data_IF_854037495759
#
_entry.id   IF_854037495759
#
_cell.length_a   1.000
_cell.length_b   1.000
_cell.length_c   1.000
_cell.angle_alpha   90.00
_cell.angle_beta   90.00
_cell.angle_gamma   90.00
#
_symmetry.space_group_name_H-M   'P 1'
#
loop_
_entity.id
_entity.type
_entity.pdbx_description
1 polymer ?
#
# COMPACT_ATOMS: atom_id res chain seq x y z
N UNK A 1 -16.06 -16.37 17.66
CA UNK A 1 -16.36 -15.50 16.60
C UNK A 1 -16.02 -14.35 17.57
N UNK A 2 -16.86 -13.77 18.59
CA UNK A 2 -17.01 -12.24 18.99
C UNK A 2 -15.25 -11.93 19.38
N UNK A 3 -14.59 -13.35 20.22
CA UNK A 3 -13.27 -12.51 20.68
C UNK A 3 -11.98 -12.78 19.70
N UNK A 4 -12.21 -13.11 18.30
CA UNK A 4 -11.63 -13.10 17.31
C UNK A 4 -12.19 -11.62 16.55
N UNK A 5 -12.84 -11.41 16.62
CA UNK A 5 -13.33 -10.03 16.12
C UNK A 5 -12.61 -8.66 17.08
N UNK A 6 -12.91 -8.85 17.96
CA UNK A 6 -11.78 -7.88 19.11
C UNK A 6 -10.24 -7.92 19.07
N UNK A 7 -10.28 -8.96 18.89
CA UNK A 7 -8.42 -9.38 18.51
C UNK A 7 -8.28 -8.22 17.22
N UNK A 8 -8.69 -8.82 16.36
CA UNK A 8 -8.63 -8.07 15.12
C UNK A 8 -8.58 -6.81 14.51
N UNK A 9 -9.61 -6.07 15.51
CA UNK A 9 -9.77 -4.65 16.02
C UNK A 9 -9.06 -3.85 16.99
N UNK A 10 -8.45 -4.65 17.55
CA UNK A 10 -7.25 -4.09 18.63
C UNK A 10 -5.72 -4.22 17.77
N UNK A 11 -5.68 -5.24 16.83
CA UNK A 11 -4.69 -5.00 15.80
C UNK A 11 -4.63 -4.06 14.70
N UNK A 12 -6.00 -3.73 14.18
CA UNK A 12 -5.75 -2.42 13.23
C UNK A 12 -6.12 -0.98 14.10
N UNK A 13 -5.91 -1.46 15.40
CA UNK A 13 -5.96 0.02 15.92
C UNK A 13 -4.41 0.06 16.54
N UNK A 14 -3.75 -0.94 16.78
CA UNK A 14 -2.49 -0.56 17.01
C UNK A 14 -2.03 0.08 15.89
N UNK A 15 -2.17 -0.58 14.63
CA UNK A 15 -1.78 -0.06 13.36
C UNK A 15 -1.73 1.22 13.25
N UNK A 16 -3.01 1.94 13.03
CA UNK A 16 -3.19 3.00 13.03
C UNK A 16 -2.70 3.65 14.00
N UNK A 17 -2.36 3.26 15.22
CA UNK A 17 -1.32 4.72 16.27
C UNK A 17 0.19 4.20 16.21
N UNK A 18 0.84 3.35 15.45
CA UNK A 18 2.02 3.61 15.15
C UNK A 18 2.00 4.71 13.63
N UNK A 19 1.09 4.56 13.03
CA UNK A 19 1.28 5.55 11.66
C UNK A 19 0.67 7.16 12.54
N UNK A 20 -0.17 7.13 13.17
CA UNK A 20 -0.04 8.50 14.16
C UNK A 20 1.16 9.22 15.22
N UNK A 21 1.72 8.14 15.66
CA UNK A 21 2.95 8.17 16.75
C UNK A 21 4.28 8.52 15.37
N UNK A 22 4.47 7.64 14.07
CA UNK A 22 5.05 7.97 13.16
C UNK A 22 5.02 9.77 12.46
N UNK A 23 3.71 10.31 12.53
CA UNK A 23 3.42 11.51 12.06
C UNK A 23 3.86 12.67 12.92
N UNK A 24 3.42 12.44 14.38
CA UNK A 24 3.99 13.16 15.43
C UNK A 24 5.60 13.53 15.63
N UNK A 25 6.24 12.11 15.03
CA UNK A 25 7.80 12.17 15.20
C UNK A 25 8.49 13.18 13.92
N UNK A 26 7.41 13.01 13.16
CA UNK A 26 7.77 13.40 11.57
C UNK A 26 7.59 15.10 11.49
N UNK A 27 6.28 15.46 12.06
CA UNK A 27 5.89 16.54 12.48
C UNK A 27 7.28 17.85 13.69
N UNK A 28 6.72 16.89 14.77
CA UNK A 28 8.39 17.37 15.56
C UNK A 28 9.73 17.27 14.88
N UNK A 29 10.43 16.90 13.97
CA UNK A 29 11.12 17.14 13.45
C UNK A 29 11.50 18.05 11.66
N UNK A 30 10.16 18.23 11.49
CA UNK A 30 10.22 19.97 10.75
C UNK A 30 9.94 20.87 11.42
N UNK A 31 10.47 20.85 12.42
CA UNK A 31 10.53 21.78 13.09
C UNK A 31 12.41 21.91 13.72
N UNK A 32 12.99 21.51 13.11
CA UNK A 32 14.79 21.63 12.62
C UNK A 32 14.83 22.46 11.64
N UNK A 33 16.21 22.97 11.44
CA UNK A 33 16.34 23.41 10.35
C UNK A 33 16.91 22.92 8.86
N UNK A 34 15.73 22.82 7.40
CA UNK A 34 16.37 21.93 6.45
C UNK A 34 15.65 20.34 6.64
N UNK A 35 14.43 19.81 7.86
CA UNK A 35 13.53 19.19 7.69
C UNK A 35 12.22 19.48 7.46
N UNK A 36 11.94 20.86 7.36
CA UNK A 36 10.64 21.74 7.21
C UNK A 36 9.58 20.55 6.46
N UNK A 37 9.89 20.30 4.99
CA UNK A 37 9.07 19.57 4.16
C UNK A 37 9.25 17.83 4.14
N UNK A 38 9.99 17.01 5.64
CA UNK A 38 9.71 16.12 5.53
C UNK A 38 8.63 15.23 5.41
N UNK A 39 7.79 14.79 4.13
CA UNK A 39 7.02 13.84 4.13
C UNK A 39 6.96 12.27 3.66
N UNK A 40 6.33 11.69 3.90
CA UNK A 40 6.92 10.13 3.53
C UNK A 40 5.13 9.68 2.71
N UNK A 41 4.88 8.84 2.33
CA UNK A 41 3.91 8.22 2.37
C UNK A 41 4.18 6.40 3.04
N UNK A 42 3.00 5.31 3.87
CA UNK A 42 3.67 4.63 4.74
C UNK A 42 3.03 3.41 3.93
N UNK A 43 3.08 2.12 4.02
CA UNK A 43 2.45 1.30 4.13
C UNK A 43 2.87 -0.24 5.14
N UNK A 44 2.03 -0.66 5.96
CA UNK A 44 2.11 -1.69 6.35
C UNK A 44 1.38 -3.02 6.52
N UNK A 45 2.11 -4.34 6.84
CA UNK A 45 1.10 -5.59 6.56
C UNK A 45 2.02 -6.36 8.33
N UNK A 46 0.35 -6.77 8.87
CA UNK A 46 0.84 -7.28 10.26
C UNK A 46 0.02 -9.10 9.88
N UNK A 47 0.45 -9.92 9.94
CA UNK A 47 -0.31 -11.33 9.90
C UNK A 47 -0.01 -11.91 11.28
N UNK A 48 -1.29 -12.03 11.46
CA UNK A 48 -1.76 -12.43 12.96
C UNK A 48 -2.50 -13.82 12.86
N UNK A 49 -1.77 -14.69 13.38
CA UNK A 49 -3.04 -16.52 12.72
C UNK A 49 -3.94 -16.72 11.11
N UNK A 50 -4.19 -16.64 11.31
CA UNK A 50 -4.92 -16.80 10.02
C UNK A 50 -5.91 -15.07 9.52
N UNK A 51 -5.21 -13.78 9.65
CA UNK A 51 -5.58 -12.57 9.52
C UNK A 51 -5.13 -11.58 9.53
N UNK A 52 -4.28 -11.19 8.13
CA UNK A 52 -3.97 -10.05 7.74
C UNK A 52 -4.50 -8.92 8.11
N UNK A 53 -3.72 -7.62 8.45
CA UNK A 53 -4.53 -6.18 9.03
C UNK A 53 -3.41 -5.91 8.79
N UNK A 54 -3.43 -4.60 7.42
CA UNK A 54 -3.04 -3.50 7.39
C UNK A 54 -3.40 -2.08 7.46
N UNK A 55 -2.87 -0.94 7.20
CA UNK A 55 -3.08 0.46 7.02
C UNK A 55 -1.86 1.21 6.02
N UNK A 56 -2.70 2.30 5.52
CA UNK A 56 -1.59 2.95 4.63
C UNK A 56 -1.77 4.39 4.35
N UNK A 57 -1.10 4.99 4.48
CA UNK A 57 -1.06 6.70 4.11
C UNK A 57 -0.44 7.35 2.54
N UNK A 58 -0.43 7.56 1.58
CA UNK A 58 -0.06 7.56 0.51
C UNK A 58 -0.33 7.14 -0.67
N UNK A 59 0.41 6.94 -1.67
CA UNK A 59 0.23 5.85 -2.88
C UNK A 59 1.23 4.78 -2.84
N UNK A 60 1.99 4.33 -1.64
CA UNK A 60 2.84 3.29 -1.73
C UNK A 60 1.49 2.04 -1.26
N UNK A 61 1.43 1.16 -2.04
CA UNK A 61 0.39 0.13 -2.10
C UNK A 61 0.77 -0.99 -1.42
N UNK A 62 -0.23 -1.96 -1.35
CA UNK A 62 -0.57 -3.40 -0.97
C UNK A 62 -1.17 -3.83 -1.74
N UNK A 63 -0.86 -5.12 -2.31
CA UNK A 63 -1.48 -5.90 -3.19
C UNK A 63 -1.89 -7.15 -2.51
N UNK A 64 -2.75 -7.95 -2.52
CA UNK A 64 -3.26 -8.60 -1.85
C UNK A 64 -3.68 -10.00 -3.20
N UNK A 65 -2.86 -10.99 -3.12
CA UNK A 65 -3.92 -12.32 -4.01
C UNK A 65 -3.92 -13.77 -3.38
N UNK A 66 -4.73 -13.71 -3.43
CA UNK A 66 -5.87 -15.31 -3.33
C UNK A 66 -5.56 -16.76 -4.29
N UNK A 67 -5.48 -17.76 -4.48
CA UNK A 67 -5.43 -18.44 -5.28
C UNK A 67 -4.64 -17.98 -6.44
N UNK A 68 -3.65 -16.99 -6.35
CA UNK A 68 -2.94 -17.29 -7.60
C UNK A 68 -3.41 -15.82 -8.49
N UNK A 69 -4.76 -15.06 -8.23
CA UNK A 69 -5.48 -14.18 -8.31
C UNK A 69 -5.37 -12.61 -7.41
N UNK A 70 -5.55 -11.58 -8.16
CA UNK A 70 -5.89 -10.30 -7.36
C UNK A 70 -6.67 -10.27 -6.90
N UNK A 71 -6.41 -10.53 -5.70
CA UNK A 71 -7.75 -10.25 -4.17
C UNK A 71 -8.09 -8.79 -3.76
N UNK A 72 -7.07 -7.77 -3.93
CA UNK A 72 -7.17 -6.17 -3.70
C UNK A 72 -5.89 -5.62 -4.09
N UNK A 73 -5.84 -4.00 -3.96
CA UNK A 73 -5.23 -3.35 -3.69
C UNK A 73 -5.36 -2.05 -2.98
N UNK A 74 -4.86 -1.82 -2.24
CA UNK A 74 -4.77 -0.04 -1.46
C UNK A 74 -5.45 0.89 -2.33
N UNK A 75 -6.31 1.48 -1.73
CA UNK A 75 -6.62 2.54 -2.83
C UNK A 75 -5.92 3.68 -2.61
N UNK A 76 -5.27 4.31 -3.58
CA UNK A 76 -4.11 5.74 -3.69
C UNK A 76 -4.95 7.17 -2.74
N UNK A 77 -4.02 7.67 -2.29
CA UNK A 77 -4.50 8.87 -1.55
C UNK A 77 -3.92 10.01 -2.62
N UNK A 78 -4.15 9.81 -3.40
CA UNK A 78 -3.57 10.67 -4.70
C UNK A 78 -4.67 11.40 -5.60
N UNK A 79 -4.57 12.72 -6.34
CA UNK A 79 -5.39 13.22 -7.19
C UNK A 79 -5.66 12.43 -8.06
N UNK A 80 -4.76 11.87 -8.68
CA UNK A 80 -5.10 10.70 -10.04
C UNK A 80 -6.40 9.78 -10.04
N UNK A 81 -6.25 9.39 -7.98
CA UNK A 81 -7.06 8.23 -8.12
C UNK A 81 -8.57 8.48 -7.81
N UNK A 82 -8.70 9.79 -7.30
CA UNK A 82 -9.41 10.51 -6.98
C UNK A 82 -10.48 11.01 -8.37
N UNK A 83 -9.70 11.13 -9.56
CA UNK A 83 -9.97 11.11 -10.90
C UNK A 83 -10.79 10.03 -11.41
N UNK A 84 -10.34 8.88 -10.57
CA UNK A 84 -10.10 7.72 -11.74
C UNK A 84 -11.92 7.07 -11.13
N UNK A 85 -11.69 7.37 -9.67
CA UNK A 85 -13.03 7.13 -8.41
C UNK A 85 -14.74 7.97 -9.04
N UNK A 86 -13.88 9.11 -9.66
CA UNK A 86 -14.89 10.20 -9.76
C UNK A 86 -15.47 9.89 -11.66
N UNK A 87 -14.32 8.62 -12.10
CA UNK A 87 -15.24 8.64 -13.82
C UNK A 87 -14.09 9.42 -14.87
N UNK A 88 -13.66 9.99 -13.99
CA UNK A 88 -12.88 11.11 -15.26
C UNK A 88 -11.99 10.57 -16.07
N UNK A 89 -11.24 8.94 -15.37
CA UNK A 89 -10.01 8.97 -16.16
C UNK A 89 -10.50 7.38 -15.93
N UNK A 90 -9.64 6.64 -16.83
CA UNK A 90 -9.94 5.02 -17.03
C UNK A 90 -8.77 4.33 -15.84
N UNK A 91 -8.87 3.15 -15.49
CA UNK A 91 -7.75 2.90 -14.31
C UNK A 91 -6.22 2.76 -15.22
N UNK A 92 -6.28 2.99 -16.47
CA UNK A 92 -4.55 2.52 -17.25
C UNK A 92 -4.49 4.53 -17.17
N UNK A 93 -4.57 5.06 -16.87
CA UNK A 93 -4.45 6.23 -16.83
C UNK A 93 -3.61 6.97 -15.62
N UNK A 94 -4.20 6.19 -14.59
CA UNK A 94 -3.99 6.49 -13.53
C UNK A 94 -1.89 6.10 -13.50
N UNK A 95 -1.55 5.14 -14.08
CA UNK A 95 -0.24 5.19 -14.57
C UNK A 95 0.59 6.29 -14.91
N UNK A 96 -0.16 6.80 -15.81
CA UNK A 96 0.48 7.52 -16.71
C UNK A 96 -0.29 9.48 -16.77
N UNK A 97 -0.82 9.58 -15.60
CA UNK A 97 -1.40 11.16 -15.69
C UNK A 97 -0.44 12.08 -14.90
N UNK A 98 -0.32 13.21 -15.92
CA UNK A 98 0.51 14.19 -14.64
C UNK A 98 0.47 14.38 -13.26
N UNK A 99 -1.37 14.52 -12.85
CA UNK A 99 -1.07 14.44 -11.36
C UNK A 99 -0.59 13.18 -10.87
N UNK A 100 -0.14 12.53 -10.76
CA UNK A 100 0.00 10.95 -10.11
C UNK A 100 0.66 11.35 -8.67
N UNK A 101 1.82 11.95 -8.90
CA UNK A 101 2.69 12.11 -8.13
C UNK A 101 1.88 13.48 -6.93
N UNK A 102 0.65 13.64 -7.40
CA UNK A 102 0.02 15.08 -6.27
C UNK A 102 -0.60 13.95 -5.78
N UNK A 103 -0.39 13.76 -4.13
CA UNK A 103 -1.04 13.28 -2.88
C UNK A 103 -1.67 14.35 -1.83
N UNK A 104 -2.78 13.53 -1.42
CA UNK A 104 -3.64 14.08 -0.53
C UNK A 104 -3.71 13.69 0.67
N UNK A 105 -2.58 12.94 0.81
CA UNK A 105 -2.63 12.21 2.63
C UNK A 105 -1.24 11.65 2.46
N UNK A 106 -0.58 12.31 3.13
CA UNK A 106 0.78 11.78 3.94
C UNK A 106 1.17 11.63 5.28
N UNK A 107 2.02 11.01 5.48
CA UNK A 107 2.89 10.96 6.81
C UNK A 107 3.76 12.73 6.82
N UNK A 108 3.92 13.40 8.15
CA UNK A 108 4.39 15.13 8.00
C UNK A 108 3.61 15.52 7.58
N UNK A 109 2.26 15.78 7.88
CA UNK A 109 0.76 16.55 7.33
C UNK A 109 -0.06 16.50 8.77
N UNK A 110 -1.13 16.90 8.60
CA UNK A 110 -1.82 17.20 9.40
C UNK A 110 -3.31 17.51 8.42
N UNK A 111 -4.30 16.82 8.55
CA UNK A 111 -4.79 15.97 9.55
C UNK A 111 -4.37 14.32 9.13
N UNK A 112 -3.36 13.46 10.26
CA UNK A 112 -2.74 12.42 9.40
C UNK A 112 -4.25 11.62 9.85
N UNK A 113 -4.79 10.87 8.32
CA UNK A 113 -5.86 9.83 8.11
C UNK A 113 -5.34 8.72 7.43
N UNK A 114 -4.47 7.75 7.95
CA UNK A 114 -4.04 6.74 7.79
C UNK A 114 -5.32 5.56 6.73
N UNK A 115 -5.45 4.94 5.92
CA UNK A 115 -6.71 3.90 6.25
C UNK A 115 -6.15 2.59 6.55
N UNK A 116 -7.02 1.62 7.29
CA UNK A 116 -7.01 0.31 7.57
C UNK A 116 -7.72 -0.57 7.05
N UNK A 117 -7.32 -2.08 6.80
CA UNK A 117 -8.06 -2.97 6.32
C UNK A 117 -7.36 -5.01 6.55
N UNK A 118 -8.51 -5.27 6.65
CA UNK A 118 -8.27 -6.94 6.92
C UNK A 118 -8.94 -7.92 5.85
N UNK A 119 -8.35 -9.13 5.98
CA UNK A 119 -8.92 -10.33 5.68
C UNK A 119 -8.39 -11.37 6.41
N UNK A 120 -9.03 -12.60 5.99
CA UNK A 120 -8.98 -14.02 6.42
C UNK A 120 -7.72 -14.16 5.39
N UNK A 121 -6.44 -14.86 6.19
CA UNK A 121 -5.55 -15.55 5.01
C UNK A 121 -5.46 -17.04 5.20
N UNK A 122 -5.38 -17.66 4.33
CA UNK A 122 -5.10 -18.78 3.91
C UNK A 122 -4.03 -19.00 3.02
N UNK A 123 -2.97 -20.49 3.35
CA UNK A 123 -2.23 -21.08 2.65
C UNK A 123 -2.31 -21.24 1.51
N UNK A 124 -1.25 -20.63 0.64
CA UNK A 124 -0.89 -19.93 -0.64
C UNK A 124 -1.48 -18.56 -1.09
N UNK A 125 -2.03 -17.66 0.06
CA UNK A 125 -1.95 -16.53 -0.22
C UNK A 125 -0.77 -15.78 -0.27
N UNK A 126 -0.83 -14.80 -0.88
CA UNK A 126 0.65 -13.86 -1.89
C UNK A 126 0.37 -12.20 -0.76
N UNK A 127 1.46 -11.26 -0.70
CA UNK A 127 0.90 -9.67 -0.45
C UNK A 127 2.79 -9.20 -0.69
N UNK A 128 2.22 -8.39 -1.25
CA UNK A 128 3.19 -7.12 -2.08
C UNK A 128 3.09 -6.15 -1.51
N UNK A 129 3.96 -5.14 -1.07
CA UNK A 129 4.01 -4.30 -1.21
C UNK A 129 5.07 -3.27 -1.78
N UNK A 130 4.89 -2.25 -1.95
CA UNK A 130 5.67 -1.37 -3.03
C UNK A 130 5.75 0.17 -2.73
N UNK A 131 6.28 0.99 -2.95
CA UNK A 131 5.99 2.70 -3.63
C UNK A 131 5.76 2.56 -5.32
N UNK A 132 5.65 3.81 -5.44
CA UNK A 132 5.09 3.94 -6.28
C UNK A 132 6.07 3.97 -7.69
N UNK A 133 7.61 4.15 -7.28
CA UNK A 133 8.90 3.77 -8.15
C UNK A 133 8.70 2.22 -8.79
N UNK A 134 7.89 1.41 -8.00
CA UNK A 134 7.79 0.19 -8.93
C UNK A 134 5.99 -0.06 -9.08
N UNK A 135 5.24 0.15 -8.80
CA UNK A 135 3.91 -0.02 -9.50
C UNK A 135 3.66 0.78 -10.46
N UNK A 136 4.65 2.09 -10.99
CA UNK A 136 4.43 2.74 -12.12
C UNK A 136 4.58 2.48 -13.10
N UNK A 137 5.82 1.02 -13.50
CA UNK A 137 6.20 0.11 -14.14
C UNK A 137 5.72 -0.57 -14.38
N UNK A 138 5.26 -1.72 -13.67
CA UNK A 138 4.82 -3.08 -13.26
C UNK A 138 3.26 -3.09 -13.28
N UNK A 139 2.50 -3.26 -14.04
CA UNK A 139 1.09 -3.59 -14.31
C UNK A 139 0.72 -4.69 -13.42
N UNK A 140 -1.07 -4.60 -12.88
CA UNK A 140 -1.47 -5.47 -11.89
C UNK A 140 -1.17 -6.84 -12.56
N UNK A 141 -1.68 -6.95 -13.59
CA UNK A 141 -1.46 -8.69 -14.72
C UNK A 141 -0.04 -9.13 -15.29
N UNK A 142 0.57 -8.29 -14.93
CA UNK A 142 2.34 -8.22 -14.90
C UNK A 142 2.93 -9.11 -13.80
N UNK A 143 2.14 -8.43 -12.31
CA UNK A 143 2.62 -9.16 -10.75
C UNK A 143 1.97 -9.95 -10.62
N UNK A 144 0.48 -10.69 -11.24
CA UNK A 144 0.34 -11.80 -10.81
C UNK A 144 0.38 -12.53 -11.79
N UNK A 145 0.97 -12.15 -13.00
CA UNK A 145 1.85 -13.45 -14.23
C UNK A 145 2.92 -13.74 -13.66
N UNK A 146 3.44 -12.57 -12.90
CA UNK A 146 5.06 -13.59 -12.12
C UNK A 146 4.52 -14.12 -11.37
N UNK A 147 3.68 -13.98 -10.24
CA UNK A 147 2.72 -14.82 -9.13
C UNK A 147 2.74 -16.14 -9.69
N UNK A 148 1.85 -16.29 -10.46
CA UNK A 148 1.62 -17.90 -11.08
C UNK A 148 2.74 -18.62 -11.66
N UNK A 149 3.95 -18.06 -11.95
CA UNK A 149 5.25 -18.66 -12.44
C UNK A 149 6.12 -19.13 -11.46
N UNK A 150 6.20 -17.81 -10.30
CA UNK A 150 6.42 -17.95 -8.87
C UNK A 150 6.73 -19.50 -8.08
N UNK A 151 7.78 -20.33 -7.73
CA UNK A 151 7.68 -21.11 -6.84
C UNK A 151 7.80 -20.87 -5.05
N UNK A 152 8.47 -19.69 -5.08
CA UNK A 152 9.05 -18.84 -4.12
C UNK A 152 9.05 -17.21 -4.00
N UNK A 153 8.54 -16.58 -3.11
CA UNK A 153 8.51 -15.55 -3.37
C UNK A 153 9.80 -14.50 -3.82
N UNK A 154 11.02 -15.33 -3.52
CA UNK A 154 12.35 -14.18 -4.43
C UNK A 154 12.27 -14.74 -5.51
N UNK A 155 11.54 -15.83 -6.27
CA UNK A 155 11.57 -15.86 -7.88
C UNK A 155 10.25 -15.11 -8.64
N UNK A 156 9.30 -14.56 -7.15
CA UNK A 156 8.58 -13.59 -7.89
C UNK A 156 9.11 -12.27 -7.61
N UNK A 157 9.62 -12.17 -7.10
CA UNK A 157 10.33 -10.77 -6.65
C UNK A 157 11.36 -10.41 -8.18
N UNK A 158 12.41 -11.57 -8.26
CA UNK A 158 13.60 -11.90 -9.62
C UNK A 158 12.36 -10.94 -10.98
N UNK A 159 11.45 -12.00 -10.82
CA UNK A 159 10.56 -11.74 -11.91
C UNK A 159 9.72 -10.36 -12.23
N UNK A 160 9.49 -10.07 -10.78
CA UNK A 160 9.00 -8.53 -11.18
C UNK A 160 9.87 -7.32 -11.50
N UNK A 161 11.47 -7.93 -10.74
CA UNK A 161 12.53 -6.72 -11.29
C UNK A 161 12.55 -6.54 -12.46
N UNK A 162 13.16 -7.87 -13.49
CA UNK A 162 13.50 -8.53 -14.63
C UNK A 162 12.71 -7.19 -15.23
N UNK A 163 11.29 -6.91 -15.10
CA UNK A 163 10.42 -6.96 -16.04
C UNK A 163 10.41 -5.06 -15.38
N UNK A 164 10.75 -4.66 -14.43
CA UNK A 164 11.00 -3.01 -13.74
C UNK A 164 12.10 -2.29 -14.60
N UNK A 165 13.27 -3.06 -14.78
CA UNK A 165 14.75 -2.90 -15.23
C UNK A 165 14.30 -2.94 -16.63
N UNK A 166 13.42 -3.39 -17.20
CA UNK A 166 13.86 -3.23 -18.67
C UNK A 166 12.83 -2.42 -19.68
N UNK A 167 12.28 -1.74 -18.58
CA UNK A 167 11.08 -0.45 -19.24
C UNK A 167 12.25 0.86 -18.58
#
# INVERSE_FOLDING_TARGET
>A
STGMAQAEALEEASLLDLFRSANEELLRRQAQPGQEEMRTTAVALKLAGSTAVWAHIGDSRLYRFSNGELAGVTADHSVTYRKFLGGEISYMDVYHDDDRSRLLRVLGKEPCRPEAGQAAVSPGDAFLLCSDGFWEFVYNEEIQADLCRARTPEEWAEGMLLRHIRR
#
